data_IF_604256916191
#
_entry.id   IF_604256916191
#
_cell.length_a   1.000
_cell.length_b   1.000
_cell.length_c   1.000
_cell.angle_alpha   90.00
_cell.angle_beta   90.00
_cell.angle_gamma   90.00
#
_symmetry.space_group_name_H-M   'P 1'
#
loop_
_entity.id
_entity.type
_entity.pdbx_description
1 polymer ?
#
# COMPACT_ATOMS: atom_id res chain seq x y z
N UNK A 1 -5.84 15.01 -0.50
CA UNK A 1 -4.64 14.75 -0.93
C UNK A 1 -4.02 15.56 0.84
N UNK A 2 -3.22 14.59 1.58
CA UNK A 2 -2.20 15.34 2.31
C UNK A 2 -1.66 16.66 2.28
N UNK A 3 -0.58 16.59 0.70
CA UNK A 3 0.66 17.54 0.72
C UNK A 3 0.40 17.76 -0.68
N UNK A 4 -0.46 17.33 -1.16
CA UNK A 4 -1.21 18.70 -2.76
C UNK A 4 -2.61 19.19 -3.02
N UNK A 5 -2.99 19.27 -3.89
CA UNK A 5 -4.72 19.80 -4.85
C UNK A 5 -5.48 18.60 -4.90
N UNK A 6 -6.25 18.31 -4.64
CA UNK A 6 -6.95 19.15 -3.69
C UNK A 6 -6.73 18.72 -2.00
N UNK A 7 -6.54 19.46 -1.14
CA UNK A 7 -6.39 19.06 0.34
C UNK A 7 -7.38 18.64 0.76
N UNK A 8 -7.13 18.00 1.95
CA UNK A 8 -8.27 17.39 2.99
C UNK A 8 -9.09 18.79 3.33
N UNK A 9 -8.78 19.76 3.56
CA UNK A 9 -9.81 20.90 3.99
C UNK A 9 -10.72 20.70 2.53
N UNK A 10 -10.33 21.30 1.88
CA UNK A 10 -11.25 21.61 0.86
C UNK A 10 -12.36 20.45 0.47
N UNK A 11 -11.72 19.26 0.38
CA UNK A 11 -12.50 18.16 0.37
C UNK A 11 -13.30 18.48 1.38
N UNK A 12 -13.10 18.57 2.95
CA UNK A 12 -13.82 18.86 3.99
C UNK A 12 -15.39 20.00 3.65
N UNK A 13 -14.73 20.86 2.99
CA UNK A 13 -15.96 21.88 2.92
C UNK A 13 -16.65 21.82 1.54
N UNK A 14 -16.13 21.15 0.99
CA UNK A 14 -17.26 20.42 -0.49
C UNK A 14 -18.08 19.42 0.49
N UNK A 15 -17.89 18.58 1.38
CA UNK A 15 -18.51 17.63 2.50
C UNK A 15 -19.57 18.41 2.96
N UNK A 16 -19.69 19.45 3.79
CA UNK A 16 -20.05 20.39 4.33
C UNK A 16 -21.39 21.26 3.22
N UNK A 17 -21.16 21.69 2.18
CA UNK A 17 -21.87 22.34 1.42
C UNK A 17 -22.57 20.65 0.70
N UNK A 18 -22.70 19.82 -0.12
CA UNK A 18 -23.18 19.30 -0.43
C UNK A 18 -24.35 17.82 1.19
N UNK A 19 -23.82 18.64 2.04
CA UNK A 19 -24.65 18.03 3.34
C UNK A 19 -24.64 16.66 3.37
N UNK A 20 -23.37 15.77 3.38
CA UNK A 20 -23.07 14.48 3.82
C UNK A 20 -23.53 13.91 4.66
N UNK A 21 -24.42 13.02 5.07
CA UNK A 21 -24.93 12.31 6.52
C UNK A 21 -24.65 11.40 6.68
N UNK A 22 -23.55 10.42 5.79
CA UNK A 22 -22.70 9.65 6.18
C UNK A 22 -21.42 9.39 5.46
N UNK A 23 -20.09 9.34 6.36
CA UNK A 23 -18.75 9.38 5.50
C UNK A 23 -18.01 8.30 5.75
N UNK A 24 -17.58 7.42 4.77
CA UNK A 24 -16.46 6.66 4.46
C UNK A 24 -15.10 7.11 4.50
N UNK A 25 -14.19 6.89 5.30
CA UNK A 25 -12.74 7.01 4.84
C UNK A 25 -11.63 6.20 4.28
N UNK A 26 -11.73 6.11 3.47
CA UNK A 26 -10.97 5.20 2.69
C UNK A 26 -9.75 5.87 1.69
N UNK A 27 -8.49 5.33 3.17
CA UNK A 27 -6.92 5.57 2.39
C UNK A 27 -6.73 4.54 1.40
N UNK A 28 -6.25 5.52 0.10
CA UNK A 28 -5.38 4.63 -0.98
C UNK A 28 -4.18 4.10 -0.70
N UNK A 29 -4.04 3.61 0.62
CA UNK A 29 -3.19 2.50 1.10
C UNK A 29 -3.12 1.09 1.46
N UNK A 30 -3.05 0.16 1.09
CA UNK A 30 -3.55 -1.01 1.32
C UNK A 30 -2.89 -1.35 2.60
N UNK A 31 -1.78 -1.01 3.08
CA UNK A 31 -1.11 -1.64 4.49
C UNK A 31 -1.35 -0.14 5.42
N UNK A 32 -1.71 -0.08 6.48
CA UNK A 32 -1.80 1.08 7.41
C UNK A 32 -0.01 0.99 7.52
N UNK A 33 0.14 2.83 7.67
CA UNK A 33 1.50 2.71 8.27
C UNK A 33 0.96 4.08 9.03
N UNK A 34 1.69 4.16 10.48
CA UNK A 34 1.83 5.96 11.35
C UNK A 34 1.83 7.26 10.50
N UNK A 35 2.88 6.84 9.42
CA UNK A 35 3.44 8.14 8.44
C UNK A 35 2.39 8.16 7.04
N UNK A 36 1.60 7.07 6.32
CA UNK A 36 0.76 7.86 5.85
C UNK A 36 -0.59 7.75 5.97
N UNK A 37 -1.72 6.33 6.38
CA UNK A 37 -2.97 6.39 6.88
C UNK A 37 -3.39 6.31 8.04
N UNK A 38 -2.29 6.86 9.44
CA UNK A 38 -2.34 7.38 10.41
C UNK A 38 -1.66 8.79 10.59
N UNK A 39 -1.53 9.14 9.87
CA UNK A 39 -1.31 10.93 9.50
C UNK A 39 -1.96 11.14 8.94
N UNK A 40 -2.86 10.49 8.19
CA UNK A 40 -4.09 11.43 7.44
C UNK A 40 -5.32 11.31 8.51
N UNK A 41 -5.98 10.54 9.47
CA UNK A 41 -6.43 10.11 9.79
C UNK A 41 -6.49 11.12 11.22
N UNK A 42 -5.34 11.22 11.71
CA UNK A 42 -5.00 12.28 13.14
C UNK A 42 -5.61 13.70 12.89
N UNK A 43 -5.09 14.28 11.42
CA UNK A 43 -5.36 15.56 10.76
C UNK A 43 -6.97 15.36 10.61
N UNK A 44 -7.89 14.56 9.73
CA UNK A 44 -9.29 14.53 9.78
C UNK A 44 -9.98 14.66 11.21
N UNK A 45 -9.45 14.01 11.94
CA UNK A 45 -9.73 13.88 13.47
C UNK A 45 -9.72 14.85 13.93
N UNK A 46 -8.31 15.95 14.05
CA UNK A 46 -8.41 17.17 14.81
C UNK A 46 -9.70 18.14 13.66
N UNK A 47 -9.53 18.25 12.68
CA UNK A 47 -9.95 19.22 11.43
C UNK A 47 -11.97 18.84 11.81
N UNK A 48 -12.65 17.38 12.54
CA UNK A 48 -14.18 16.85 12.80
C UNK A 48 -13.91 17.79 14.68
N UNK A 49 -13.12 17.41 15.37
CA UNK A 49 -13.25 17.62 16.52
C UNK A 49 -13.90 19.46 16.62
N UNK A 50 -12.85 20.08 15.56
CA UNK A 50 -13.25 21.91 15.71
C UNK A 50 -14.52 21.95 15.48
N UNK A 51 -15.22 21.34 14.33
CA UNK A 51 -16.25 22.15 13.69
C UNK A 51 -17.66 21.00 14.43
N UNK A 52 -18.66 21.77 14.79
CA UNK A 52 -19.91 21.41 15.13
C UNK A 52 -20.63 20.46 14.10
N UNK A 53 -20.73 20.64 13.31
CA UNK A 53 -21.38 19.44 11.83
C UNK A 53 -20.27 18.36 11.52
N UNK A 54 -19.13 18.78 11.94
CA UNK A 54 -18.42 17.51 11.39
C UNK A 54 -18.37 16.44 12.34
N UNK A 55 -18.43 17.15 14.04
CA UNK A 55 -18.69 16.23 14.91
C UNK A 55 -19.79 15.57 15.22
N UNK A 56 -20.90 15.57 14.71
CA UNK A 56 -21.81 14.47 14.79
C UNK A 56 -21.91 14.30 13.55
N UNK A 57 -21.23 14.08 12.49
CA UNK A 57 -21.12 13.62 10.92
C UNK A 57 -20.57 12.01 11.34
N UNK A 58 -21.90 11.03 11.29
CA UNK A 58 -21.37 9.31 11.55
C UNK A 58 -20.37 9.47 10.15
N UNK A 59 -18.98 8.46 10.76
CA UNK A 59 -17.71 8.68 10.09
C UNK A 59 -17.45 6.56 10.34
N UNK A 60 -17.09 5.93 9.40
CA UNK A 60 -16.39 5.04 8.90
C UNK A 60 -15.14 5.40 8.16
N UNK A 61 -13.83 4.94 8.83
CA UNK A 61 -12.44 4.95 8.68
C UNK A 61 -11.94 3.30 8.52
N UNK A 62 -11.73 2.93 7.26
CA UNK A 62 -11.24 1.74 6.72
C UNK A 62 -9.92 1.95 7.22
N UNK A 63 -8.92 1.53 7.91
CA UNK A 63 -7.65 1.02 8.24
C UNK A 63 -6.68 0.76 7.78
N UNK A 64 -7.27 -0.94 6.87
CA UNK A 64 -6.31 -0.99 5.96
C UNK A 64 -7.17 -2.13 5.55
N UNK A 65 -6.58 -2.36 3.60
CA UNK A 65 -7.06 -3.22 3.29
C UNK A 65 -6.54 -3.86 2.14
N UNK A 66 -5.33 -4.55 3.08
CA UNK A 66 -4.57 -5.36 1.80
C UNK A 66 -5.26 -6.66 1.69
N UNK A 67 -5.83 -7.14 2.81
CA UNK A 67 -6.20 -8.54 2.75
C UNK A 67 -7.50 -9.11 2.14
N UNK A 68 -7.70 -7.74 1.23
CA UNK A 68 -8.76 -8.31 0.29
C UNK A 68 -8.98 -9.02 -0.78
N UNK A 69 -10.22 -9.60 -0.62
CA UNK A 69 -10.11 -10.82 -2.06
C UNK A 69 -9.66 -10.21 -3.45
N UNK A 70 -10.45 -9.30 -3.66
CA UNK A 70 -10.36 -8.60 -4.67
C UNK A 70 -9.33 -7.75 -5.34
N UNK A 71 -8.53 -7.20 -4.30
CA UNK A 71 -7.19 -6.48 -4.26
C UNK A 71 -6.42 -7.47 -4.54
N UNK A 72 -6.40 -8.70 -3.88
CA UNK A 72 -4.60 -10.19 -3.70
C UNK A 72 -5.49 -10.56 -5.13
N UNK A 73 -6.57 -10.54 -5.99
CA UNK A 73 -6.46 -10.91 -7.14
C UNK A 73 -6.12 -10.05 -8.41
N UNK A 74 -6.26 -8.81 -7.88
CA UNK A 74 -6.15 -8.16 -9.09
C UNK A 74 -4.37 -8.01 -9.38
N UNK A 75 -3.77 -7.81 -8.17
CA UNK A 75 -2.50 -7.93 -8.05
C UNK A 75 -1.87 -9.50 -8.59
N UNK A 76 -2.91 -10.33 -8.49
CA UNK A 76 -2.35 -11.81 -8.87
C UNK A 76 -2.29 -11.62 -10.22
N UNK A 77 -4.00 -11.39 -10.70
CA UNK A 77 -4.02 -10.91 -12.32
C UNK A 77 -2.74 -10.22 -13.13
N UNK A 78 -2.81 -9.57 -12.48
CA UNK A 78 -1.15 -8.55 -12.90
C UNK A 78 0.29 -9.20 -13.26
N UNK A 79 0.20 -9.93 -12.06
CA UNK A 79 1.87 -10.43 -12.31
C UNK A 79 1.69 -11.30 -13.01
N UNK A 80 1.13 -12.27 -13.03
CA UNK A 80 0.71 -13.48 -14.35
C UNK A 80 0.43 -12.72 -15.48
N UNK A 81 -0.05 -12.07 -15.82
CA UNK A 81 0.24 -11.05 -17.17
C UNK A 81 1.33 -10.54 -17.90
N UNK A 82 2.25 -10.12 -16.71
CA UNK A 82 3.51 -10.04 -17.05
C UNK A 82 4.68 -10.99 -17.23
N UNK A 83 4.47 -11.70 -16.58
CA UNK A 83 5.04 -13.05 -16.36
C UNK A 83 4.98 -13.62 -17.98
N UNK A 84 3.86 -14.04 -18.34
CA UNK A 84 4.06 -14.27 -19.42
C UNK A 84 3.87 -13.93 -20.33
N UNK A 85 5.01 -12.51 -20.67
CA UNK A 85 5.78 -11.73 -21.16
C UNK A 85 7.18 -12.21 -21.66
N UNK A 86 7.64 -12.70 -20.44
CA UNK A 86 8.87 -13.49 -20.37
C UNK A 86 9.13 -14.34 -21.50
N UNK A 87 10.00 -14.91 -21.98
CA UNK A 87 10.38 -16.24 -22.86
C UNK A 87 10.53 -17.17 -21.69
N UNK A 88 10.85 -17.52 -20.78
CA UNK A 88 10.76 -18.38 -19.62
C UNK A 88 9.76 -17.94 -18.47
N UNK A 89 8.88 -18.16 -18.11
CA UNK A 89 7.78 -17.33 -17.32
C UNK A 89 8.13 -18.01 -15.67
N UNK A 90 8.75 -19.47 -16.18
CA UNK A 90 8.83 -20.21 -15.04
C UNK A 90 10.39 -19.81 -14.50
N UNK A 91 11.14 -19.32 -15.06
CA UNK A 91 12.38 -18.80 -14.56
C UNK A 91 12.45 -17.27 -13.62
N UNK A 92 10.95 -16.59 -13.87
CA UNK A 92 11.58 -15.33 -13.09
C UNK A 92 11.13 -15.51 -11.82
N UNK A 93 11.98 -14.61 -11.37
CA UNK A 93 12.36 -14.03 -9.60
C UNK A 93 10.88 -13.06 -9.41
N UNK A 94 10.17 -13.34 -8.35
CA UNK A 94 9.39 -12.15 -7.84
C UNK A 94 9.99 -11.37 -7.56
N UNK A 95 9.91 -10.00 -7.58
CA UNK A 95 10.57 -8.86 -6.82
C UNK A 95 9.33 -7.88 -6.14
N UNK A 96 9.28 -7.95 -4.92
CA UNK A 96 8.40 -6.93 -4.60
C UNK A 96 9.66 -5.96 -3.87
N UNK A 97 8.58 -4.54 -4.36
CA UNK A 97 9.14 -3.61 -3.90
C UNK A 97 8.09 -2.72 -2.90
N UNK A 98 8.61 -2.37 -2.06
CA UNK A 98 7.19 -1.68 -0.86
C UNK A 98 8.38 -0.39 -0.70
N UNK A 99 7.71 0.63 -0.12
CA UNK A 99 8.93 1.85 0.00
C UNK A 99 9.10 1.73 1.95
N UNK A 100 10.25 2.23 2.03
CA UNK A 100 10.73 1.78 3.11
C UNK A 100 10.33 2.75 4.41
N UNK A 101 10.31 2.20 5.75
CA UNK A 101 9.98 3.45 6.58
C UNK A 101 10.98 3.15 7.79
N UNK A 102 11.55 4.51 8.57
CA UNK A 102 12.48 4.26 9.48
C UNK A 102 12.10 3.14 10.68
N UNK A 103 13.07 2.03 10.90
CA UNK A 103 13.09 0.83 12.01
C UNK A 103 12.31 1.57 13.30
N UNK A 104 12.89 2.52 13.47
CA UNK A 104 12.55 2.67 14.67
C UNK A 104 10.76 3.03 14.72
N UNK A 105 10.21 3.30 14.26
CA UNK A 105 8.60 3.88 13.48
C UNK A 105 7.93 2.08 13.78
N UNK A 106 8.69 0.84 13.37
CA UNK A 106 8.26 -0.42 13.39
C UNK A 106 8.26 -0.72 15.23
N UNK A 107 10.01 -0.71 15.70
CA UNK A 107 10.36 -1.28 17.01
C UNK A 107 9.62 -0.18 17.86
N UNK A 108 9.54 0.80 17.92
CA UNK A 108 9.65 1.80 18.94
C UNK A 108 7.56 2.04 19.00
N UNK A 109 7.40 2.32 18.07
CA UNK A 109 5.99 3.26 17.68
C UNK A 109 5.34 2.18 17.19
N UNK A 110 5.26 0.94 17.09
CA UNK A 110 4.50 -0.30 16.65
C UNK A 110 3.68 -0.69 15.33
N UNK A 111 4.31 0.28 14.74
CA UNK A 111 4.10 0.36 12.86
C UNK A 111 3.98 -0.97 12.44
N UNK A 112 2.71 -1.09 12.35
CA UNK A 112 2.54 -2.60 11.36
C UNK A 112 2.56 -2.90 10.13
N UNK A 113 2.81 -1.73 9.51
CA UNK A 113 3.25 -1.63 8.19
C UNK A 113 4.14 -2.28 7.67
N UNK A 114 5.40 -3.25 8.42
CA UNK A 114 6.17 -3.96 7.81
C UNK A 114 5.40 -5.48 7.98
N UNK A 115 4.64 -6.21 9.05
CA UNK A 115 3.76 -7.26 8.84
C UNK A 115 2.31 -7.07 8.28
N UNK A 116 1.86 -5.96 7.91
CA UNK A 116 0.92 -5.64 6.81
C UNK A 116 1.41 -6.38 5.31
N UNK A 117 2.60 -6.16 5.03
CA UNK A 117 3.24 -5.95 3.71
C UNK A 117 3.93 -7.38 3.76
N UNK A 118 4.46 -8.02 4.61
CA UNK A 118 4.94 -9.28 4.42
C UNK A 118 3.82 -9.80 4.21
N UNK A 119 2.64 -10.35 5.26
CA UNK A 119 1.79 -10.71 4.91
C UNK A 119 0.78 -10.69 3.48
N UNK A 120 0.55 -9.34 3.26
CA UNK A 120 0.08 -9.34 1.88
C UNK A 120 0.77 -10.17 0.93
N UNK A 121 1.89 -10.46 0.87
CA UNK A 121 2.75 -10.99 0.11
C UNK A 121 2.65 -12.20 0.10
N UNK A 122 2.55 -12.62 1.21
CA UNK A 122 2.09 -14.11 1.83
C UNK A 122 0.76 -14.67 0.61
N UNK A 123 0.05 -13.66 1.07
CA UNK A 123 -1.70 -13.95 0.30
C UNK A 123 -1.80 -13.79 -0.77
N UNK A 124 -0.71 -13.54 -1.48
CA UNK A 124 -0.60 -12.81 -3.35
C UNK A 124 -0.35 -14.47 -3.26
N UNK A 125 1.14 -14.67 -3.12
CA UNK A 125 1.67 -15.73 -3.34
C UNK A 125 1.27 -17.09 -3.68
N UNK A 126 -0.04 -16.71 -2.23
CA UNK A 126 -1.04 -18.22 -1.93
C UNK A 126 -1.62 -18.26 -2.82
N UNK A 127 -2.14 -17.19 -3.82
CA UNK A 127 -3.38 -17.15 -4.77
C UNK A 127 -2.56 -17.09 -6.21
N UNK A 128 -1.15 -17.26 -5.99
CA UNK A 128 -0.31 -17.11 -7.64
C UNK A 128 -0.10 -18.86 -7.46
N UNK A 129 0.22 -19.42 -6.40
CA UNK A 129 0.01 -20.81 -6.19
C UNK A 129 -0.73 -21.47 -6.71
N UNK A 130 -2.05 -21.01 -6.20
CA UNK A 130 -3.68 -21.89 -6.73
C UNK A 130 -3.85 -21.75 -8.24
N UNK A 131 -2.93 -20.53 -8.89
CA UNK A 131 -2.73 -21.13 -9.95
C UNK A 131 -2.21 -21.41 -11.07
N UNK A 132 -1.09 -22.05 -10.54
CA UNK A 132 -0.01 -22.76 -10.96
C UNK A 132 1.25 -21.98 -11.20
N UNK A 133 1.35 -20.51 -10.71
CA UNK A 133 2.79 -19.95 -10.74
C UNK A 133 3.53 -20.25 -9.81
N UNK A 134 4.38 -20.72 -10.10
CA UNK A 134 5.69 -21.60 -8.53
C UNK A 134 6.62 -20.51 -8.51
N UNK A 135 6.58 -19.34 -8.89
CA UNK A 135 7.98 -18.18 -9.04
C UNK A 135 8.73 -18.47 -7.68
N UNK A 136 10.00 -17.95 -7.27
CA UNK A 136 10.13 -17.64 -6.03
C UNK A 136 10.20 -16.26 -6.14
N UNK A 137 10.18 -15.82 -4.75
CA UNK A 137 9.93 -14.34 -4.80
C UNK A 137 10.93 -13.66 -3.54
N UNK A 138 10.96 -12.12 -3.56
CA UNK A 138 11.89 -11.97 -2.60
C UNK A 138 11.35 -10.85 -2.30
N UNK A 139 11.67 -9.96 -0.81
CA UNK A 139 11.03 -8.43 -0.62
C UNK A 139 12.40 -7.46 -0.59
N UNK A 140 12.19 -6.10 -0.67
CA UNK A 140 12.92 -5.27 -0.29
C UNK A 140 12.41 -4.03 -0.01
N UNK A 141 12.99 -3.03 0.67
CA UNK A 141 12.32 -1.73 1.01
C UNK A 141 13.36 -0.83 -0.10
N UNK A 142 12.19 0.71 -0.70
CA UNK A 142 13.29 1.53 -1.87
C UNK A 142 13.00 3.16 -0.75
N UNK A 143 13.05 3.70 -1.60
CA UNK A 143 13.19 5.30 -1.03
C UNK A 143 13.63 5.59 0.08
N UNK A 144 14.87 5.24 0.49
CA UNK A 144 15.06 5.66 2.13
C UNK A 144 16.08 7.11 1.69
N UNK A 145 15.71 7.95 2.73
CA UNK A 145 16.12 9.18 2.80
C UNK A 145 17.07 9.33 4.11
N UNK A 146 17.96 10.31 4.13
CA UNK A 146 18.81 10.48 5.28
C UNK A 146 19.79 9.49 6.10
N UNK A 147 20.00 10.27 7.13
CA UNK A 147 21.10 9.23 8.02
C UNK A 147 20.49 8.22 8.93
N UNK A 148 19.09 7.89 8.72
CA UNK A 148 18.35 6.97 9.82
C UNK A 148 18.36 5.49 9.50
N UNK A 149 18.06 5.10 10.44
CA UNK A 149 17.78 3.45 10.24
C UNK A 149 16.64 3.20 9.02
N UNK A 150 16.40 2.24 8.02
CA UNK A 150 15.79 1.97 7.38
C UNK A 150 15.02 0.54 7.35
N UNK A 151 14.20 -0.17 6.86
CA UNK A 151 13.93 -1.12 7.16
C UNK A 151 14.68 -2.05 5.77
N UNK A 152 15.39 -2.97 6.11
CA UNK A 152 16.32 -3.59 5.24
C UNK A 152 15.74 -5.04 4.84
N UNK A 153 15.64 -5.73 3.80
CA UNK A 153 16.68 -5.22 2.88
C UNK A 153 16.39 -3.93 2.23
N UNK A 154 17.70 -3.71 1.78
CA UNK A 154 17.52 -2.40 0.73
C UNK A 154 17.30 -2.54 -1.02
N UNK A 155 16.56 -2.27 -1.59
CA UNK A 155 16.17 -2.73 -3.20
C UNK A 155 17.55 -2.37 -3.85
N UNK A 156 18.73 -1.55 -3.87
CA UNK A 156 19.75 -1.40 -4.60
C UNK A 156 20.84 -2.33 -4.01
N UNK A 157 20.36 -2.57 -2.70
CA UNK A 157 21.76 -3.59 -2.28
C UNK A 157 21.23 -5.08 -2.85
N UNK A 158 19.84 -5.34 -2.63
CA UNK A 158 19.30 -6.42 -3.10
C UNK A 158 19.76 -6.59 -4.74
N UNK A 159 19.38 -5.63 -5.57
CA UNK A 159 19.48 -5.93 -6.80
C UNK A 159 20.71 -6.41 -7.42
N UNK A 160 21.94 -5.52 -6.93
CA UNK A 160 23.45 -6.39 -7.06
C UNK A 160 23.44 -7.44 -6.51
N UNK A 161 23.40 -8.12 -5.40
CA UNK A 161 23.19 -9.12 -4.67
C UNK A 161 22.41 -10.14 -5.83
N UNK A 162 21.06 -10.07 -6.30
CA UNK A 162 20.39 -11.01 -7.40
C UNK A 162 21.31 -11.07 -8.29
N UNK A 163 21.87 -10.09 -8.93
CA UNK A 163 22.72 -10.26 -9.82
C UNK A 163 24.22 -10.69 -10.15
N UNK A 164 24.86 -10.83 -9.02
CA UNK A 164 26.15 -11.45 -8.53
C UNK A 164 25.70 -13.25 -8.60
N UNK A 165 24.12 -13.27 -8.01
CA UNK A 165 23.68 -15.10 -7.44
C UNK A 165 23.42 -15.54 -8.75
N UNK A 166 23.36 -14.74 -9.89
CA UNK A 166 23.32 -14.61 -11.48
C UNK A 166 21.65 -15.40 -11.86
N UNK A 167 20.63 -14.76 -11.17
CA UNK A 167 19.20 -13.97 -11.35
C UNK A 167 19.50 -12.90 -13.15
N UNK A 168 18.71 -13.74 -13.83
CA UNK A 168 18.48 -13.30 -15.15
C UNK A 168 17.33 -12.66 -15.17
N UNK A 169 16.45 -13.22 -14.72
CA UNK A 169 14.58 -12.71 -15.05
C UNK A 169 14.09 -12.05 -13.92
N UNK A 170 13.50 -10.73 -13.97
CA UNK A 170 13.16 -10.38 -12.71
C UNK A 170 11.97 -9.81 -12.70
N UNK A 171 10.87 -9.80 -12.56
CA UNK A 171 9.47 -8.87 -12.79
C UNK A 171 9.51 -7.99 -10.80
N UNK A 172 9.44 -6.61 -11.31
CA UNK A 172 9.37 -5.56 -10.26
C UNK A 172 8.02 -5.68 -9.77
N UNK A 173 7.38 -5.62 -8.61
CA UNK A 173 6.31 -5.29 -8.00
C UNK A 173 6.16 -4.30 -7.16
N UNK A 174 5.55 -3.18 -7.41
CA UNK A 174 5.32 -2.18 -6.59
C UNK A 174 3.68 -2.39 -5.52
N UNK A 175 4.59 -2.85 -4.39
CA UNK A 175 3.34 -3.39 -3.31
C UNK A 175 2.73 -2.56 -2.64
N UNK A 176 2.88 -1.19 -2.46
CA UNK A 176 2.68 -0.39 -0.99
C UNK A 176 2.36 0.77 -1.71
N UNK A 177 1.49 0.63 -3.21
CA UNK A 177 1.05 1.55 -3.82
C UNK A 177 -0.03 1.18 -4.68
N UNK A 178 -1.24 1.93 -5.31
CA UNK A 178 -2.60 1.65 -6.26
C UNK A 178 -2.26 2.06 -7.52
N UNK A 179 -1.71 3.38 -7.10
CA UNK A 179 -1.17 4.22 -8.68
C UNK A 179 0.04 4.65 -9.03
N UNK A 180 0.36 5.16 -10.03
CA UNK A 180 1.34 5.42 -10.59
C UNK A 180 2.22 6.76 -9.99
N UNK A 181 3.22 6.87 -9.38
CA UNK A 181 4.13 8.10 -9.19
C UNK A 181 5.54 8.22 -9.46
N UNK A 182 6.17 8.95 -8.63
CA UNK A 182 7.45 8.87 -8.84
C UNK A 182 8.73 7.85 -8.49
N UNK A 183 8.00 6.85 -7.61
CA UNK A 183 9.07 6.06 -7.34
C UNK A 183 8.53 5.09 -7.80
N UNK A 184 7.57 4.82 -8.28
CA UNK A 184 7.24 3.25 -9.71
C UNK A 184 8.02 3.74 -11.25
N UNK A 185 7.53 5.26 -11.59
CA UNK A 185 8.04 5.52 -12.93
C UNK A 185 9.28 6.06 -12.61
N UNK A 186 10.23 6.68 -11.84
CA UNK A 186 11.67 6.77 -11.94
C UNK A 186 12.62 5.92 -11.57
N UNK A 187 11.89 5.54 -10.18
CA UNK A 187 13.12 4.31 -9.07
C UNK A 187 12.96 3.24 -9.69
N UNK A 188 12.13 2.82 -9.69
CA UNK A 188 11.87 1.81 -11.03
C UNK A 188 12.26 1.07 -11.99
N UNK A 189 11.62 2.31 -12.92
CA UNK A 189 11.43 1.94 -14.28
C UNK A 189 12.78 2.20 -15.12
N UNK A 190 13.38 3.55 -14.45
CA UNK A 190 14.63 3.69 -15.06
C UNK A 190 15.98 3.12 -13.83
N UNK A 191 15.68 4.23 -12.23
CA UNK A 191 17.05 4.14 -12.04
C UNK A 191 17.24 2.34 -11.57
N UNK A 192 16.88 1.47 -10.50
CA UNK A 192 16.62 0.15 -9.87
C UNK A 192 16.28 -0.86 -11.57
N UNK A 193 16.05 -0.35 -12.94
CA UNK A 193 15.98 -1.37 -13.78
C UNK A 193 17.64 -1.11 -14.29
N UNK A 194 18.16 0.38 -14.55
CA UNK A 194 19.68 0.44 -15.15
C UNK A 194 20.49 -0.05 -13.97
N UNK A 195 20.11 -0.05 -12.73
CA UNK A 195 21.57 -0.84 -11.74
C UNK A 195 20.88 -2.26 -11.71
N UNK A 196 19.64 -2.91 -11.99
CA UNK A 196 19.99 -3.90 -12.06
C UNK A 196 20.23 -5.18 -13.55
N UNK A 197 20.23 -4.14 -14.61
CA UNK A 197 21.18 -4.18 -15.85
C UNK A 197 22.34 -4.50 -15.69
N UNK A 198 22.94 -3.44 -14.99
CA UNK A 198 24.24 -3.25 -15.27
C UNK A 198 25.00 -4.70 -13.78
N UNK A 199 24.05 -4.90 -13.08
CA UNK A 199 24.37 -6.23 -11.86
C UNK A 199 24.37 -7.75 -11.98
N UNK A 200 23.65 -7.87 -13.90
CA UNK A 200 23.57 -9.03 -14.31
C UNK A 200 22.44 -9.36 -14.84
N UNK A 201 21.71 -8.93 -14.11
CA UNK A 201 20.14 -9.03 -14.63
C UNK A 201 19.72 -8.76 -16.11
N UNK A 202 19.07 -9.53 -16.94
CA UNK A 202 19.16 -9.36 -18.36
C UNK A 202 17.66 -9.31 -18.44
N UNK A 203 16.83 -9.76 -18.05
CA UNK A 203 14.91 -9.71 -18.28
C UNK A 203 14.94 -9.21 -17.23
N UNK A 204 13.96 -7.72 -17.95
CA UNK A 204 13.56 -6.76 -16.37
C UNK A 204 11.71 -6.87 -16.78
N UNK A 205 10.92 -7.07 -15.49
CA UNK A 205 9.91 -6.37 -16.11
C UNK A 205 8.75 -5.98 -14.61
N UNK A 206 8.16 -5.02 -15.01
CA UNK A 206 7.21 -4.13 -13.86
C UNK A 206 5.98 -4.68 -14.25
N UNK A 207 5.12 -4.91 -12.68
CA UNK A 207 3.99 -4.38 -12.86
C UNK A 207 3.50 -3.58 -12.52
N UNK A 208 2.41 -2.82 -13.77
CA UNK A 208 2.13 -1.45 -13.55
C UNK A 208 0.92 -1.32 -12.30
N UNK A 209 0.87 -0.15 -11.80
CA UNK A 209 -0.16 -0.09 -10.63
C UNK A 209 -1.22 -0.25 -11.19
N UNK A 210 -2.01 -0.64 -10.03
CA UNK A 210 -3.40 -1.24 -10.45
C UNK A 210 -4.11 0.02 -11.04
N UNK A 211 -4.34 1.11 -10.52
CA UNK A 211 -5.01 2.21 -11.15
C UNK A 211 -6.51 2.08 -10.92
N UNK A 212 -6.91 1.89 -12.45
CA UNK A 212 -8.16 1.84 -12.56
C UNK A 212 -8.94 0.61 -12.97
N UNK A 213 -8.07 -0.49 -12.66
CA UNK A 213 -8.72 -1.90 -13.43
C UNK A 213 -10.24 -2.13 -12.59
N UNK A 214 -10.90 -2.78 -13.37
CA UNK A 214 -12.25 -3.09 -12.94
C UNK A 214 -12.27 -3.68 -11.97
N UNK A 215 -11.85 -4.90 -11.47
CA UNK A 215 -11.55 -5.70 -10.94
C UNK A 215 -11.18 -5.12 -9.09
N UNK A 216 -10.22 -4.11 -9.18
CA UNK A 216 -9.81 -3.70 -8.01
C UNK A 216 -10.93 -2.31 -7.86
N UNK A 217 -11.21 -1.50 -8.42
CA UNK A 217 -12.34 -0.46 -8.45
C UNK A 217 -13.37 -0.97 -7.70
N UNK A 218 -13.77 -2.44 -8.08
CA UNK A 218 -15.34 -3.34 -7.92
C UNK A 218 -14.97 -3.11 -6.19
N UNK A 219 -13.61 -3.75 -5.80
CA UNK A 219 -13.22 -4.13 -4.87
C UNK A 219 -13.37 -3.03 -3.83
N UNK A 220 -12.73 -2.21 -3.72
CA UNK A 220 -12.64 -0.91 -3.00
C UNK A 220 -14.45 -0.34 -3.09
N UNK A 221 -15.06 -0.47 -3.75
CA UNK A 221 -16.46 -0.04 -4.00
C UNK A 221 -17.21 -1.25 -2.91
N UNK A 222 -17.01 -1.78 -2.95
CA UNK A 222 -17.71 -3.31 -1.85
C UNK A 222 -16.85 -2.77 -0.55
N UNK A 223 -15.62 -2.26 -0.49
CA UNK A 223 -15.09 -2.10 0.77
C UNK A 223 -15.57 -0.93 1.38
N UNK A 224 -16.16 -0.23 0.80
CA UNK A 224 -16.97 1.63 1.22
C UNK A 224 -18.22 0.55 1.78
N UNK A 225 -19.16 0.13 1.08
CA UNK A 225 -20.51 -0.36 1.57
C UNK A 225 -20.46 -1.18 2.13
N UNK A 226 -19.51 -2.36 1.92
CA UNK A 226 -19.29 -2.55 3.19
C UNK A 226 -19.08 -1.79 5.29
N UNK A 227 -18.54 -1.31 5.13
CA UNK A 227 -17.71 -0.24 5.91
C UNK A 227 -19.04 0.83 6.32
N UNK A 228 -19.80 1.16 5.15
CA UNK A 228 -20.80 2.39 5.38
C UNK A 228 -22.21 1.53 6.92
N UNK A 229 -22.77 0.53 6.71
CA UNK A 229 -23.20 0.37 8.37
C UNK A 229 -22.21 0.49 9.60
N UNK A 230 -20.69 0.73 9.87
CA UNK A 230 -20.02 1.16 10.79
C UNK A 230 -19.66 2.51 10.92
N UNK A 231 -20.75 3.11 10.35
CA UNK A 231 -20.04 5.02 10.72
C UNK A 231 -20.89 5.28 11.91
N UNK A 232 -20.12 5.42 12.90
CA UNK A 232 -20.47 6.44 14.08
C UNK A 232 -19.84 8.35 14.28
N UNK A 233 -20.63 8.96 14.94
CA UNK A 233 -20.28 10.08 15.38
C UNK A 233 -19.07 10.07 16.12
N UNK A 234 -18.01 10.95 15.30
CA UNK A 234 -16.54 10.59 16.04
C UNK A 234 -16.58 11.05 17.85
N UNK A 235 -17.27 11.88 18.11
CA UNK A 235 -17.95 12.36 19.31
C UNK A 235 -18.06 10.96 20.56
N UNK A 236 -18.34 10.17 19.88
CA UNK A 236 -18.81 8.71 20.37
C UNK A 236 -17.65 7.91 20.34
N UNK A 237 -17.16 7.99 19.66
CA UNK A 237 -15.48 7.24 19.73
C UNK A 237 -14.22 7.81 20.65
N UNK A 238 -14.98 8.70 21.84
CA UNK A 238 -14.32 9.25 22.59
C UNK A 238 -14.60 8.34 24.31
N UNK A 239 -15.45 7.74 23.99
CA UNK A 239 -16.26 7.02 25.00
C UNK A 239 -15.81 5.47 25.45
N UNK A 240 -15.89 5.19 24.66
CA UNK A 240 -15.56 3.63 23.99
C UNK A 240 -13.85 3.38 24.33
N UNK A 241 -13.07 4.21 23.82
CA UNK A 241 -11.22 4.11 24.55
C UNK A 241 -11.36 4.36 25.75
N UNK A 242 -12.18 5.12 26.69
CA UNK A 242 -11.72 5.57 27.98
C UNK A 242 -12.06 4.58 28.84
N UNK A 243 -13.02 3.50 28.36
CA UNK A 243 -13.12 2.53 29.14
C UNK A 243 -12.29 1.21 28.96
N UNK A 244 -11.98 0.85 27.89
CA UNK A 244 -11.07 0.45 27.46
C UNK A 244 -9.34 0.07 28.10
N UNK A 245 -8.77 1.57 28.80
CA UNK A 245 -7.53 1.52 29.11
C UNK A 245 -7.76 1.80 30.52
N UNK A 246 -9.44 1.33 30.81
CA UNK A 246 -9.36 1.24 32.51
C UNK A 246 -9.60 -0.84 32.81
N UNK A 247 -9.20 -1.33 32.13
CA UNK A 247 -9.55 -2.83 32.73
C UNK A 247 -7.94 -3.66 32.03
#
# INVERSE_FOLDING_TARGET
>A
MRYWYPFMEEAIQQIKRDRITKLVVLPLFPQFSITTTGSSIRVLQRIFMDDAYLSRLPVSIIRFWYRRQGYIRSIADSIVTQLSKFEKPEEVLIFFSAHGVPVSYVENAGDPYKNQIEECIYLIMRELKARGARNDHTLAYQSRVGPVQWLKPYTNEVLVELGWKGVKSLLAVPISYVSEHIETLEEIDMGYKDLALKSGIKNWGRVPALGCTSSFITDLADAVVEALPSAKALSILRETAKESDCR
#
